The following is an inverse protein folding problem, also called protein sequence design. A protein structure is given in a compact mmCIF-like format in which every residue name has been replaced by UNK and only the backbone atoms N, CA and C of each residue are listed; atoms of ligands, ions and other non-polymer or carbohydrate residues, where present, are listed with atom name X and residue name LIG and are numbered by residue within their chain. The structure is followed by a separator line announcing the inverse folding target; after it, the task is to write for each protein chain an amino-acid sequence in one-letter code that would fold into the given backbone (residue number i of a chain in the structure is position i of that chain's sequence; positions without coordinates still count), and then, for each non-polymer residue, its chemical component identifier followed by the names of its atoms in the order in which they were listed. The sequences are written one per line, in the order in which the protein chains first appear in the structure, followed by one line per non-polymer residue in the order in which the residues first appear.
data_IF_606811564546
#
_entry.id   IF_606811564546
#
_cell.length_a   1.000
_cell.length_b   1.000
_cell.length_c   1.000
_cell.angle_alpha   90.00
_cell.angle_beta   90.00
_cell.angle_gamma   90.00
#
_symmetry.space_group_name_H-M   'P 1'
#
loop_
_entity.id
_entity.type
_entity.pdbx_description
1 polymer ?
#
# COMPACT_ATOMS: atom_id res chain seq x y z
N UNK A 1 15.46 -4.67 -5.26
CA UNK A 1 13.76 -4.39 -5.12
C UNK A 1 13.91 -2.57 -4.62
N UNK A 2 13.63 -1.68 -5.38
CA UNK A 2 13.02 -0.61 -5.24
C UNK A 2 11.74 -0.41 -4.52
N UNK A 3 11.87 0.44 -3.32
CA UNK A 3 10.33 0.84 -3.20
C UNK A 3 10.43 2.30 -2.30
N UNK A 4 9.49 2.81 -2.45
CA UNK A 4 8.75 4.28 -1.91
C UNK A 4 8.44 4.29 -0.99
N UNK A 5 9.17 4.70 -0.05
CA UNK A 5 7.92 4.64 1.31
C UNK A 5 7.37 5.95 1.18
N UNK A 6 5.64 6.30 1.42
CA UNK A 6 5.28 7.50 1.67
C UNK A 6 4.49 7.63 2.86
N UNK A 7 4.78 8.44 3.62
CA UNK A 7 4.39 8.83 5.10
C UNK A 7 3.19 9.71 4.42
N UNK A 8 2.02 8.88 4.70
CA UNK A 8 0.50 9.21 4.69
C UNK A 8 -0.03 10.64 5.63
N UNK A 9 0.59 10.42 6.52
CA UNK A 9 0.58 11.49 8.21
C UNK A 9 0.95 13.02 7.26
N UNK A 10 2.20 13.01 7.06
CA UNK A 10 3.10 13.91 6.96
C UNK A 10 2.77 14.55 4.94
N UNK A 11 1.82 13.57 4.55
CA UNK A 11 2.21 13.94 2.74
C UNK A 11 0.56 13.70 2.29
N UNK A 12 -0.31 14.76 2.12
CA UNK A 12 -1.83 14.81 1.46
C UNK A 12 -2.14 14.22 0.93
N UNK A 13 -1.20 14.37 -0.34
CA UNK A 13 -1.72 13.80 -1.52
C UNK A 13 -0.90 12.10 -1.41
N UNK A 14 0.04 11.94 -0.87
CA UNK A 14 0.21 10.25 -0.48
C UNK A 14 -1.41 9.58 0.27
N UNK A 15 -1.47 10.80 1.15
CA UNK A 15 -2.88 10.20 1.98
C UNK A 15 -4.04 9.63 0.81
N UNK A 16 -4.47 10.53 0.15
CA UNK A 16 -5.43 10.92 -0.80
C UNK A 16 -5.49 9.62 -2.06
N UNK A 17 -4.28 9.40 -2.62
CA UNK A 17 -3.93 8.44 -3.43
C UNK A 17 -4.28 6.91 -2.80
N UNK A 18 -3.76 6.51 -1.20
CA UNK A 18 -4.19 5.81 -0.89
C UNK A 18 -5.43 5.38 -0.46
N UNK A 19 -6.20 6.76 -0.28
CA UNK A 19 -7.87 7.10 -0.04
C UNK A 19 -8.67 6.34 -1.22
N UNK A 20 -8.15 6.44 -2.27
CA UNK A 20 -8.14 6.34 -3.97
C UNK A 20 -8.12 5.17 -4.40
N UNK A 21 -6.78 4.74 -4.17
CA UNK A 21 -6.59 3.06 -4.64
C UNK A 21 -7.61 1.97 -3.55
N UNK A 22 -7.41 2.37 -2.71
CA UNK A 22 -7.57 1.49 -1.42
C UNK A 22 -9.43 1.74 -1.03
N UNK A 23 -9.82 2.43 -1.74
CA UNK A 23 -11.51 2.30 -1.61
C UNK A 23 -11.99 2.93 -0.19
N UNK A 24 -11.37 4.10 0.14
CA UNK A 24 -11.45 4.89 1.52
C UNK A 24 -11.38 3.94 2.63
N UNK A 25 -10.34 3.32 2.55
CA UNK A 25 -9.68 2.16 3.46
C UNK A 25 -8.64 3.19 4.42
N UNK A 26 -9.37 3.34 5.33
CA UNK A 26 -8.26 4.38 6.52
C UNK A 26 -7.16 3.67 7.13
N UNK A 27 -7.04 2.21 7.36
CA UNK A 27 -6.33 1.22 8.33
C UNK A 27 -5.03 1.49 7.40
N UNK A 28 -4.04 1.79 8.33
CA UNK A 28 -2.20 1.43 7.95
C UNK A 28 -1.62 -0.18 8.27
N UNK A 29 -0.83 -0.36 7.64
CA UNK A 29 -0.39 0.20 6.23
C UNK A 29 -0.98 -0.39 4.85
N UNK A 30 -0.96 0.05 4.50
CA UNK A 30 -1.43 -0.23 2.68
C UNK A 30 -0.25 -0.22 1.98
N UNK A 31 -0.27 -1.50 0.99
CA UNK A 31 0.87 -1.63 0.25
C UNK A 31 0.31 -1.76 -1.39
N UNK A 32 1.22 -1.49 -2.17
CA UNK A 32 1.00 -1.59 -3.36
C UNK A 32 1.95 -2.26 -4.11
N UNK A 33 1.82 -3.45 -4.72
CA UNK A 33 3.01 -4.24 -5.10
C UNK A 33 2.04 -4.81 -6.73
N UNK A 34 3.01 -4.29 -7.54
CA UNK A 34 2.82 -4.63 -9.35
C UNK A 34 1.11 -4.04 -9.43
N UNK A 35 0.56 -2.79 -8.77
CA UNK A 35 -1.12 -2.44 -9.10
C UNK A 35 -2.27 -3.41 -7.84
N UNK A 36 -1.32 -4.37 -6.91
CA UNK A 36 -2.38 -5.09 -6.46
C UNK A 36 -2.15 -4.17 -4.90
N UNK A 37 -3.59 -3.80 -4.58
CA UNK A 37 -3.40 -3.41 -2.85
C UNK A 37 -3.80 -3.86 -1.90
N UNK A 38 -2.58 -4.28 -1.43
CA UNK A 38 -2.67 -4.96 0.23
C UNK A 38 -2.48 -4.21 0.97
N UNK A 39 -4.35 -4.07 1.98
CA UNK A 39 -5.04 -3.56 3.14
C UNK A 39 -4.55 -4.48 4.19
N UNK A 40 -3.69 -3.67 5.19
CA UNK A 40 -2.93 -4.49 6.28
C UNK A 40 -1.63 -5.10 5.82
N UNK A 41 -0.90 -5.63 6.95
CA UNK A 41 0.15 -6.49 6.30
C UNK A 41 0.12 -7.92 6.52
N UNK A 42 0.08 -8.64 5.73
CA UNK A 42 -0.01 -10.11 5.39
C UNK A 42 1.29 -10.59 5.08
N UNK A 43 2.40 -11.19 5.28
CA UNK A 43 3.31 -11.71 4.84
C UNK A 43 3.05 -12.67 3.86
N UNK A 44 2.55 -13.79 4.36
CA UNK A 44 2.23 -14.85 3.08
C UNK A 44 1.58 -14.04 1.39
N UNK A 45 0.78 -13.14 2.01
CA UNK A 45 0.15 -12.44 0.53
C UNK A 45 1.23 -11.67 -0.02
N UNK A 46 1.90 -10.90 0.53
CA UNK A 46 3.28 -10.06 0.02
C UNK A 46 4.28 -11.19 -0.57
N UNK A 47 4.67 -11.98 -0.02
CA UNK A 47 5.74 -13.22 -0.39
C UNK A 47 5.09 -13.64 -1.61
N UNK A 48 3.72 -14.38 -2.25
CA UNK A 48 3.39 -14.55 -3.20
C UNK A 48 3.15 -13.59 -4.16
N UNK A 49 3.14 -12.14 -4.00
CA UNK A 49 3.28 -11.15 -4.79
C UNK A 49 4.52 -10.85 -5.30
N UNK A 50 5.55 -10.83 -4.80
CA UNK A 50 6.74 -11.08 -5.17
C UNK A 50 7.05 -11.95 -5.88
N UNK A 51 7.25 -13.37 -5.67
CA UNK A 51 7.56 -14.38 -6.52
C UNK A 51 6.80 -14.55 -7.60
N UNK A 52 5.88 -13.53 -7.66
CA UNK A 52 5.31 -13.73 -10.02
C UNK A 52 6.78 -13.14 -11.06
#
# INVERSE_FOLDING_TARGET
MKYTEVNVEKDKKGLQEMLEKSDGYTGIPVIDIDGTIFRGFSPRAIEKALKQ
#
